data_IF_701101536662
#
_entry.id   IF_701101536662
#
_cell.length_a   1.000
_cell.length_b   1.000
_cell.length_c   1.000
_cell.angle_alpha   90.00
_cell.angle_beta   90.00
_cell.angle_gamma   90.00
#
_symmetry.space_group_name_H-M   'P 1'
#
loop_
_entity.id
_entity.type
_entity.pdbx_description
1 polymer ?
#
# COMPACT_ATOMS: atom_id res chain seq x y z
N UNK A 1 -20.60 -8.63 -0.77
CA UNK A 1 -20.00 -9.34 -0.44
C UNK A 1 -19.27 -10.31 -1.26
N UNK A 2 -18.47 -11.15 -0.83
CA UNK A 2 -18.49 -12.33 -2.06
C UNK A 2 -17.12 -13.56 -1.29
N UNK A 3 -17.12 -14.48 -1.09
CA UNK A 3 -16.70 -15.82 -1.08
C UNK A 3 -15.90 -15.72 -2.18
N UNK A 4 -14.40 -15.45 -2.62
CA UNK A 4 -13.87 -15.72 -4.00
C UNK A 4 -12.70 -16.72 -3.83
N UNK A 5 -12.57 -17.37 -4.82
CA UNK A 5 -11.44 -18.18 -4.86
C UNK A 5 -9.80 -17.56 -4.69
N UNK A 6 -9.44 -18.27 -4.34
CA UNK A 6 -7.93 -17.75 -3.33
C UNK A 6 -7.14 -17.07 -4.68
N UNK A 7 -7.17 -18.42 -5.79
CA UNK A 7 -5.63 -17.71 -6.25
C UNK A 7 -6.06 -16.47 -7.40
N UNK A 8 -7.10 -15.94 -7.29
CA UNK A 8 -7.46 -14.82 -7.69
C UNK A 8 -7.71 -13.46 -6.90
N UNK A 9 -7.35 -13.80 -5.66
CA UNK A 9 -7.18 -12.39 -4.78
C UNK A 9 -6.90 -10.82 -4.88
N UNK A 10 -5.45 -11.24 -5.37
CA UNK A 10 -4.74 -9.99 -6.09
C UNK A 10 -5.80 -9.58 -7.21
N UNK A 11 -6.02 -10.47 -8.00
CA UNK A 11 -7.30 -9.73 -9.46
C UNK A 11 -8.11 -9.12 -9.04
N UNK A 12 -8.72 -9.65 -8.24
CA UNK A 12 -10.16 -9.11 -7.62
C UNK A 12 -9.93 -7.77 -6.34
N UNK A 13 -8.82 -7.61 -5.54
CA UNK A 13 -8.47 -6.46 -5.37
C UNK A 13 -8.26 -5.10 -5.88
N UNK A 14 -7.31 -5.45 -7.14
CA UNK A 14 -6.84 -4.80 -8.18
C UNK A 14 -8.11 -3.95 -8.66
N UNK A 15 -8.94 -5.23 -9.29
CA UNK A 15 -10.02 -4.52 -9.81
C UNK A 15 -11.21 -3.50 -8.75
N UNK A 16 -10.92 -4.54 -7.75
CA UNK A 16 -11.74 -3.39 -7.07
C UNK A 16 -11.60 -2.16 -6.33
N UNK A 17 -9.73 -1.78 -6.17
CA UNK A 17 -9.07 -0.47 -5.48
C UNK A 17 -8.70 0.20 -6.19
N UNK A 18 -8.42 0.25 -7.67
CA UNK A 18 -8.28 0.59 -8.88
C UNK A 18 -9.16 1.22 -9.86
N UNK A 19 -10.37 0.61 -10.05
CA UNK A 19 -12.00 0.97 -10.35
C UNK A 19 -12.01 2.67 -10.37
N UNK A 20 -12.38 2.80 -11.87
CA UNK A 20 -12.83 4.49 -11.71
C UNK A 20 -13.76 5.03 -10.26
N UNK A 21 -14.52 4.23 -10.48
CA UNK A 21 -15.74 4.11 -9.36
C UNK A 21 -15.46 2.66 -8.67
N UNK A 22 -14.90 2.95 -7.74
CA UNK A 22 -14.72 1.64 -6.56
C UNK A 22 -16.12 1.71 -5.73
N UNK A 23 -16.41 0.49 -4.99
CA UNK A 23 -17.32 0.09 -4.63
C UNK A 23 -17.13 1.19 -3.14
N UNK A 24 -18.21 1.45 -2.70
CA UNK A 24 -18.54 2.23 -1.10
C UNK A 24 -17.64 1.36 0.38
N UNK A 25 -18.67 0.16 0.01
CA UNK A 25 -18.13 -0.82 1.18
C UNK A 25 -17.93 -2.15 0.26
N UNK A 26 -17.44 -3.18 0.77
CA UNK A 26 -16.98 -4.28 0.10
C UNK A 26 -16.32 -5.18 0.98
N UNK A 27 -16.81 -6.67 0.91
CA UNK A 27 -16.55 -7.89 2.11
C UNK A 27 -16.05 -8.30 1.39
N UNK A 28 -14.62 -9.65 1.43
CA UNK A 28 -14.63 -10.37 0.57
C UNK A 28 -13.77 -11.32 1.73
N UNK A 29 -14.51 -12.72 1.69
CA UNK A 29 -13.28 -14.07 2.35
C UNK A 29 -12.34 -14.64 1.76
N UNK A 30 -10.99 -14.16 2.59
CA UNK A 30 -9.84 -14.49 1.72
C UNK A 30 -8.60 -14.66 2.72
N UNK A 31 -7.76 -15.34 2.36
CA UNK A 31 -6.59 -16.24 3.16
C UNK A 31 -6.48 -15.03 4.37
N UNK A 32 -5.93 -15.14 5.43
CA UNK A 32 -5.23 -14.30 6.57
C UNK A 32 -4.38 -13.37 6.50
N UNK A 33 -3.13 -14.29 5.46
CA UNK A 33 -1.77 -13.61 5.05
C UNK A 33 -2.14 -13.05 3.80
N UNK A 34 -2.65 -12.89 3.19
CA UNK A 34 -3.24 -12.18 1.97
C UNK A 34 -4.34 -10.80 2.78
N UNK A 35 -4.97 -11.16 3.67
CA UNK A 35 -5.50 -9.91 4.45
C UNK A 35 -4.44 -8.87 4.74
N UNK A 36 -3.71 -9.39 5.53
CA UNK A 36 -2.94 -9.06 6.03
C UNK A 36 -1.56 -7.83 5.71
N UNK A 37 -1.50 -8.74 4.86
CA UNK A 37 -0.57 -7.57 3.47
C UNK A 37 -1.44 -6.28 2.98
N UNK A 38 -2.69 -6.59 2.66
CA UNK A 38 -3.38 -5.44 2.53
C UNK A 38 -4.02 -4.44 3.34
N UNK A 39 -4.14 -4.98 4.54
CA UNK A 39 -4.30 -4.10 5.61
C UNK A 39 -3.02 -3.43 5.71
N UNK A 40 -2.04 -3.98 6.02
CA UNK A 40 -0.57 -3.57 6.77
C UNK A 40 -0.67 -3.29 8.40
N UNK A 41 -1.34 -4.81 8.65
CA UNK A 41 -1.46 -4.82 10.10
C UNK A 41 -0.33 -5.43 11.32
N UNK A 42 0.46 -5.78 10.42
CA UNK A 42 2.24 -6.69 11.20
C UNK A 42 3.03 -5.46 10.55
N UNK A 43 3.33 -5.14 9.89
CA UNK A 43 4.08 -3.86 8.96
C UNK A 43 3.57 -3.73 8.04
N UNK A 44 4.19 -2.12 7.35
CA UNK A 44 3.96 -1.48 6.19
C UNK A 44 4.29 -1.96 5.33
N UNK A 45 3.42 -2.39 4.22
CA UNK A 45 3.80 -2.91 2.72
C UNK A 45 3.05 -1.94 1.90
N UNK A 46 4.26 -2.09 1.04
CA UNK A 46 3.78 -1.09 -0.22
C UNK A 46 2.43 -1.46 -0.82
N UNK A 47 2.11 -2.62 -0.58
CA UNK A 47 0.37 -2.20 -1.03
C UNK A 47 -0.49 -1.87 -0.44
N UNK A 48 -0.50 -2.36 1.39
CA UNK A 48 -1.11 -1.57 1.94
C UNK A 48 -0.76 0.43 1.93
N UNK A 49 0.08 0.75 1.64
CA UNK A 49 0.74 2.18 1.96
C UNK A 49 -0.34 2.97 0.78
N UNK A 50 -0.24 2.02 -0.22
CA UNK A 50 -0.70 2.53 -2.30
C UNK A 50 -2.23 2.76 -1.53
N UNK A 51 -2.95 1.97 -0.45
CA UNK A 51 -4.32 2.06 -0.46
C UNK A 51 -4.89 2.94 0.60
N UNK A 52 -4.11 2.65 1.40
CA UNK A 52 -4.53 3.46 3.39
C UNK A 52 -5.22 5.01 2.49
N UNK A 53 -4.38 5.37 1.83
CA UNK A 53 -5.58 6.88 1.25
C UNK A 53 -7.06 7.17 0.99
N UNK A 54 -6.78 5.74 0.48
CA UNK A 54 -8.13 5.84 -0.04
C UNK A 54 -8.95 4.91 0.36
N UNK A 55 -9.13 3.98 1.12
CA UNK A 55 -9.77 2.71 1.45
C UNK A 55 -9.35 2.59 3.08
N UNK A 56 -10.22 2.45 3.80
CA UNK A 56 -9.76 1.98 5.22
C UNK A 56 -10.17 -0.18 5.30
N UNK A 57 -9.22 -0.27 5.43
CA UNK A 57 -8.89 -1.81 5.24
C UNK A 57 -9.10 -2.67 6.58
N UNK A 58 -10.10 -3.71 7.09
CA UNK A 58 -9.57 -4.13 8.38
C UNK A 58 -9.95 -5.51 7.95
N UNK A 59 -9.97 -6.68 9.05
CA UNK A 59 -9.82 -7.91 9.58
C UNK A 59 -11.35 -7.33 10.15
N UNK A 60 -12.55 -7.97 9.74
CA UNK A 60 -13.49 -8.23 10.66
C UNK A 60 -14.44 -9.09 11.33
N UNK A 61 -13.29 -10.00 10.57
CA UNK A 61 -14.04 -11.65 11.55
C UNK A 61 -12.93 -12.95 10.86
N UNK A 62 -12.81 -13.78 11.26
CA UNK A 62 -11.85 -14.83 11.72
C UNK A 62 -12.57 -16.08 11.46
N UNK A 63 -12.72 -17.03 10.59
CA UNK A 63 -13.74 -18.18 10.49
C UNK A 63 -13.13 -19.22 11.08
N UNK A 64 -13.76 -20.08 11.19
CA UNK A 64 -13.31 -21.58 12.08
C UNK A 64 -12.95 -22.24 10.41
N UNK A 65 -12.00 -22.64 10.67
CA UNK A 65 -11.52 -24.18 9.11
C UNK A 65 -13.01 -24.97 9.23
N UNK A 66 -13.24 -25.69 10.21
CA UNK A 66 -14.31 -26.12 9.91
C UNK A 66 -15.79 -25.70 9.36
N UNK A 67 -15.73 -24.33 9.00
CA UNK A 67 -16.86 -23.32 8.04
C UNK A 67 -16.68 -23.95 7.05
N UNK A 68 -16.06 -24.54 6.03
CA UNK A 68 -15.68 -24.65 4.96
C UNK A 68 -15.49 -25.97 4.36
N UNK A 69 -15.74 -26.35 3.39
CA UNK A 69 -15.83 -27.55 3.12
C UNK A 69 -15.05 -27.98 0.95
N UNK A 70 -14.31 -28.48 0.86
CA UNK A 70 -13.04 -28.94 2.00
C UNK A 70 -12.11 -28.47 2.88
N UNK A 71 -12.03 -28.92 4.05
CA UNK A 71 -11.34 -28.16 5.42
C UNK A 71 -9.99 -27.46 4.49
N UNK A 72 -9.50 -26.31 4.58
CA UNK A 72 -8.68 -25.56 4.23
C UNK A 72 -7.43 -25.68 5.35
N UNK A 73 -6.27 -25.68 4.61
CA UNK A 73 -5.06 -25.64 5.24
C UNK A 73 -4.39 -24.25 6.19
N UNK A 74 -5.17 -23.37 5.49
CA UNK A 74 -4.67 -21.89 5.70
C UNK A 74 -5.94 -21.18 6.57
N UNK A 75 -5.59 -20.49 7.03
CA UNK A 75 -6.80 -19.54 7.85
C UNK A 75 -7.18 -18.50 7.06
N UNK A 76 -8.72 -18.22 7.40
CA UNK A 76 -10.03 -17.76 6.35
C UNK A 76 -10.27 -16.41 7.15
N UNK A 77 -10.34 -15.52 6.76
CA UNK A 77 -10.84 -13.89 7.45
C UNK A 77 -11.97 -13.43 6.36
N UNK A 78 -12.62 -12.72 6.63
CA UNK A 78 -13.33 -11.75 6.04
C UNK A 78 -12.97 -10.04 6.09
N UNK A 79 -12.09 -9.79 5.24
CA UNK A 79 -11.79 -8.31 4.76
C UNK A 79 -12.51 -7.59 4.60
N UNK A 80 -12.76 -6.26 5.30
CA UNK A 80 -13.58 -5.30 4.69
C UNK A 80 -12.76 -4.11 4.33
N UNK A 81 -13.35 -3.52 2.95
CA UNK A 81 -12.88 -2.79 2.19
C UNK A 81 -13.68 -1.67 2.22
N UNK A 82 -13.56 -0.39 2.81
CA UNK A 82 -14.48 0.51 3.16
C UNK A 82 -13.72 1.88 2.05
N UNK A 83 -14.08 2.64 1.00
CA UNK A 83 -13.93 3.56 0.46
C UNK A 83 -13.92 4.90 1.44
N UNK A 84 -12.68 5.79 1.65
CA UNK A 84 -12.70 6.79 2.50
C UNK A 84 -13.51 8.29 1.94
N UNK A 85 -14.39 8.49 2.58
CA UNK A 85 -15.24 9.86 2.23
C UNK A 85 -14.27 10.78 2.19
N UNK A 86 -12.94 11.12 2.58
CA UNK A 86 -12.39 12.35 3.22
C UNK A 86 -10.85 11.75 1.59
N UNK A 87 -10.98 13.15 0.56
CA UNK A 87 -9.96 13.45 0.14
C UNK A 87 -9.10 13.75 0.63
N UNK A 88 -7.98 13.22 1.35
CA UNK A 88 -6.92 13.36 2.31
C UNK A 88 -5.67 14.40 1.00
N UNK A 89 -5.83 13.88 -0.16
CA UNK A 89 -5.28 13.94 -1.49
C UNK A 89 -5.81 14.55 -2.51
N UNK A 90 -5.33 15.75 -3.10
CA UNK A 90 -5.48 15.80 -5.08
C UNK A 90 -5.45 14.77 -5.45
N UNK A 91 -6.01 15.05 -6.15
CA UNK A 91 -5.95 14.01 -7.64
C UNK A 91 -4.48 14.11 -8.04
N UNK A 92 -4.12 14.65 -8.08
CA UNK A 92 -2.59 15.19 -8.39
C UNK A 92 -1.57 14.73 -7.38
N UNK A 93 -1.78 15.13 -6.16
CA UNK A 93 -1.10 14.73 -4.68
C UNK A 93 -0.98 13.33 -4.51
N UNK A 94 -2.31 12.39 -4.92
CA UNK A 94 -2.00 11.19 -5.08
C UNK A 94 -1.40 10.59 -5.92
N UNK A 95 -1.56 11.47 -7.01
CA UNK A 95 -0.79 10.47 -7.86
C UNK A 95 0.91 10.67 -7.55
N UNK A 96 1.28 11.75 -7.25
CA UNK A 96 2.59 12.45 -6.59
C UNK A 96 2.81 11.07 -5.65
N UNK A 97 1.83 11.51 -4.53
CA UNK A 97 2.17 10.10 -3.28
C UNK A 97 1.96 8.24 -3.64
N UNK A 98 1.66 8.27 -4.96
CA UNK A 98 2.07 6.61 -5.39
C UNK A 98 3.48 6.61 -5.84
N UNK A 99 4.05 7.98 -6.64
CA UNK A 99 5.40 8.03 -6.75
C UNK A 99 6.40 7.55 -5.55
N UNK A 100 6.28 8.91 -4.74
CA UNK A 100 6.82 9.02 -3.91
C UNK A 100 7.24 7.29 -3.20
N UNK A 101 5.84 7.00 -2.50
CA UNK A 101 5.93 5.77 -1.56
C UNK A 101 6.54 4.64 -2.93
N UNK A 102 6.36 4.50 -3.93
CA UNK A 102 7.14 3.50 -4.82
C UNK A 102 8.58 3.61 -4.86
N UNK A 103 9.07 5.23 -4.92
CA UNK A 103 10.54 5.40 -5.16
C UNK A 103 11.37 5.05 -3.98
N UNK A 104 10.15 5.78 -2.91
CA UNK A 104 11.10 4.80 -1.19
C UNK A 104 11.00 3.66 -1.02
N UNK A 105 10.52 2.76 -1.41
CA UNK A 105 10.31 1.46 -1.17
C UNK A 105 11.56 0.68 -2.02
N UNK A 106 11.59 0.90 -3.15
CA UNK A 106 12.86 0.76 -4.51
C UNK A 106 14.15 0.88 -3.87
N UNK A 107 14.16 2.38 -2.75
CA UNK A 107 15.67 2.62 -2.80
C UNK A 107 15.44 2.39 -1.10
N UNK A 108 14.92 1.64 -0.57
CA UNK A 108 14.85 1.10 1.01
C UNK A 108 16.13 1.50 2.06
N UNK A 109 16.31 2.26 3.36
CA UNK A 109 17.04 2.79 3.96
C UNK A 109 17.74 4.17 3.28
N UNK A 110 17.81 4.27 1.64
CA UNK A 110 18.93 5.23 1.06
C UNK A 110 17.83 6.27 0.60
N UNK A 111 16.55 5.97 0.43
CA UNK A 111 15.70 6.99 0.15
C UNK A 111 15.95 8.34 0.47
N UNK A 112 15.90 8.52 2.21
CA UNK A 112 15.92 9.86 2.54
C UNK A 112 16.78 10.81 2.71
N UNK A 113 18.03 9.85 2.53
CA UNK A 113 19.33 11.16 2.06
C UNK A 113 19.49 11.90 0.19
N UNK A 114 18.70 10.60 -0.13
CA UNK A 114 17.93 11.10 -2.13
C UNK A 114 17.42 12.24 -2.21
N UNK A 115 16.40 12.19 -1.29
CA UNK A 115 15.66 13.02 -1.47
C UNK A 115 15.50 14.25 -0.80
N UNK A 116 15.54 14.08 0.89
CA UNK A 116 15.87 14.81 2.49
C UNK A 116 17.10 15.53 1.64
N UNK A 117 17.47 17.11 2.81
CA UNK A 117 18.48 17.46 2.78
C UNK A 117 18.90 17.32 4.15
N UNK A 118 20.02 16.83 4.82
CA UNK A 118 20.38 16.75 6.16
C UNK A 118 19.80 17.82 7.15
N UNK A 119 19.26 19.03 6.90
CA UNK A 119 18.34 20.02 7.82
C UNK A 119 16.95 19.64 7.85
N UNK A 120 16.76 19.00 6.60
CA UNK A 120 15.52 18.52 7.03
C UNK A 120 14.81 17.17 7.86
N UNK A 121 15.97 16.19 7.44
CA UNK A 121 15.91 15.11 8.32
C UNK A 121 16.12 15.10 9.71
N UNK A 122 17.10 16.27 10.29
CA UNK A 122 17.22 16.62 11.11
C UNK A 122 16.39 17.14 12.01
N UNK A 123 15.54 18.17 11.40
CA UNK A 123 14.43 18.48 11.60
C UNK A 123 12.84 17.40 11.46
N UNK A 124 13.17 16.33 11.02
CA UNK A 124 12.18 15.14 10.94
C UNK A 124 11.99 14.05 12.13
N UNK A 125 13.48 14.22 12.44
CA UNK A 125 13.78 13.52 13.54
C UNK A 125 13.64 14.37 14.91
N UNK A 126 13.88 15.65 15.37
CA UNK A 126 13.77 16.33 16.20
C UNK A 126 11.72 16.48 16.50
N UNK A 127 10.99 16.80 15.63
CA UNK A 127 9.67 17.23 15.86
C UNK A 127 8.80 15.97 15.68
N UNK A 128 9.47 14.89 14.76
CA UNK A 128 8.14 13.78 14.89
C UNK A 128 9.06 12.40 14.97
N UNK A 129 10.26 12.84 15.91
CA UNK A 129 10.92 11.33 16.03
C UNK A 129 11.45 10.38 14.98
N UNK A 130 11.26 10.43 13.85
CA UNK A 130 11.54 10.01 12.59
C UNK A 130 13.06 9.81 12.26
N UNK A 131 13.41 8.21 12.64
CA UNK A 131 15.12 7.91 12.93
C UNK A 131 15.13 6.54 11.89
N UNK A 132 14.47 5.38 12.01
CA UNK A 132 14.46 4.50 11.10
C UNK A 132 14.20 4.65 10.02
N UNK A 133 14.70 4.98 9.28
CA UNK A 133 14.14 5.01 7.61
C UNK A 133 13.90 3.73 6.61
N UNK A 134 14.15 2.35 7.65
CA UNK A 134 13.17 1.20 7.03
C UNK A 134 11.97 0.99 6.43
N UNK A 135 11.98 1.22 5.10
CA UNK A 135 10.28 1.16 4.53
C UNK A 135 9.46 0.87 5.31
N UNK A 136 9.52 -0.82 5.70
CA UNK A 136 8.29 -1.59 6.55
C UNK A 136 8.57 -1.25 8.27
N UNK A 137 9.05 -0.43 8.70
CA UNK A 137 9.20 -0.14 10.04
C UNK A 137 8.68 1.43 10.11
N UNK A 138 8.71 2.58 9.13
CA UNK A 138 7.80 3.66 8.80
C UNK A 138 6.36 3.56 9.40
N UNK A 139 5.85 3.90 10.06
CA UNK A 139 4.16 4.08 10.49
C UNK A 139 3.17 4.77 9.06
N UNK A 140 2.19 4.54 8.79
CA UNK A 140 1.25 5.11 7.76
C UNK A 140 1.38 6.38 8.10
N UNK A 141 1.60 6.59 9.05
CA UNK A 141 1.21 8.35 9.79
C UNK A 141 2.35 9.46 9.75
N UNK A 142 3.77 8.63 10.01
CA UNK A 142 4.78 9.14 9.91
C UNK A 142 5.17 8.94 8.30
N UNK A 143 4.29 7.68 6.94
CA UNK A 143 4.95 8.19 6.01
C UNK A 143 3.99 9.24 5.18
N UNK A 144 2.81 9.42 5.99
CA UNK A 144 1.97 11.19 5.42
C UNK A 144 2.71 12.01 5.94
N UNK A 145 3.42 12.08 7.09
CA UNK A 145 4.40 13.17 7.91
C UNK A 145 5.41 13.29 6.82
N UNK A 146 6.12 12.73 5.81
CA UNK A 146 7.17 12.37 5.09
C UNK A 146 6.56 13.11 4.13
N UNK A 147 5.84 12.04 3.53
CA UNK A 147 4.98 13.52 1.98
C UNK A 147 4.51 14.50 2.49
N UNK A 148 4.59 14.71 3.24
CA UNK A 148 3.78 15.85 3.46
C UNK A 148 5.46 17.33 3.23
N UNK A 149 6.28 16.99 4.19
CA UNK A 149 7.56 17.44 3.85
C UNK A 149 8.13 17.48 2.57
N UNK A 150 8.01 16.03 1.56
CA UNK A 150 8.00 16.37 0.66
C UNK A 150 7.77 16.91 -0.37
N UNK A 151 6.27 17.37 -0.37
CA UNK A 151 5.57 18.38 -0.67
C UNK A 151 5.97 19.45 -0.74
N UNK A 152 6.04 20.16 0.65
CA UNK A 152 6.24 21.42 1.10
C UNK A 152 7.90 22.11 0.38
N UNK A 153 8.76 21.24 1.08
CA UNK A 153 9.64 21.60 1.11
C UNK A 153 11.27 21.29 0.12
N UNK A 154 11.31 19.99 -0.70
CA UNK A 154 11.59 19.21 -0.95
C UNK A 154 11.50 19.89 -2.43
N UNK A 155 12.90 20.77 -3.20
CA UNK A 155 12.54 21.10 -4.49
C UNK A 155 12.00 20.23 -5.80
N UNK A 156 11.68 20.92 -7.02
CA UNK A 156 11.12 20.26 -7.88
C UNK A 156 12.26 18.95 -8.45
N UNK A 157 13.50 19.94 -8.65
CA UNK A 157 14.49 18.65 -9.11
C UNK A 157 14.77 17.83 -8.72
N UNK A 158 14.47 17.46 -7.01
CA UNK A 158 14.36 15.98 -6.20
C UNK A 158 13.22 15.53 -6.45
N UNK A 159 11.89 16.45 -6.68
CA UNK A 159 10.61 15.49 -6.79
C UNK A 159 10.53 15.08 -8.45
N UNK A 160 10.99 15.60 -9.28
CA UNK A 160 11.65 14.85 -10.72
C UNK A 160 12.12 13.86 -10.61
N UNK A 161 12.81 13.12 -9.51
CA UNK A 161 13.37 11.77 -9.22
C UNK A 161 12.31 10.57 -9.00
N UNK A 162 11.19 10.83 -8.61
CA UNK A 162 10.31 10.10 -8.08
C UNK A 162 9.25 9.63 -8.77
N UNK A 163 8.90 10.68 -9.73
CA UNK A 163 7.96 10.64 -11.02
C UNK A 163 8.32 9.79 -12.08
N UNK A 164 6.97 9.09 -11.84
CA UNK A 164 7.15 7.55 -12.77
C UNK A 164 7.05 6.60 -12.23
N UNK A 165 8.00 6.31 -11.05
CA UNK A 165 8.38 5.35 -10.05
C UNK A 165 6.86 4.13 -10.09
N UNK A 166 5.31 4.79 -9.28
CA UNK A 166 4.38 4.09 -9.59
C UNK A 166 3.95 3.13 -10.79
N UNK A 167 4.48 3.98 -11.86
CA UNK A 167 4.13 3.28 -13.32
C UNK A 167 5.04 2.04 -13.81
N UNK A 168 6.46 2.37 -12.95
CA UNK A 168 7.64 1.13 -12.96
C UNK A 168 6.84 0.15 -12.40
N UNK A 169 6.43 0.03 -11.18
CA UNK A 169 6.04 -0.63 -9.77
C UNK A 169 4.78 -1.34 -10.65
N UNK A 170 3.82 -0.87 -11.35
CA UNK A 170 2.77 -1.57 -12.38
C UNK A 170 3.32 -2.39 -13.47
N UNK A 171 4.13 -1.60 -14.24
CA UNK A 171 4.80 -2.60 -15.10
C UNK A 171 6.05 -3.55 -14.81
N UNK A 172 6.39 -3.70 -13.60
CA UNK A 172 7.38 -4.73 -13.11
C UNK A 172 5.84 -6.15 -12.38
N UNK A 173 5.06 -5.72 -11.66
CA UNK A 173 4.03 -6.92 -11.40
C UNK A 173 3.52 -7.34 -12.69
N UNK A 174 3.06 -6.79 -13.53
CA UNK A 174 2.62 -7.21 -15.12
C UNK A 174 3.41 -8.07 -15.58
N UNK A 175 4.84 -7.91 -15.43
CA UNK A 175 5.51 -9.18 -16.12
C UNK A 175 5.45 -10.30 -14.84
N UNK A 176 5.54 -10.15 -13.63
CA UNK A 176 5.50 -11.39 -12.76
C UNK A 176 4.29 -11.99 -13.37
N UNK A 177 3.41 -11.72 -12.89
CA UNK A 177 2.18 -12.64 -13.51
C UNK A 177 2.19 -12.86 -14.28
N UNK A 178 2.65 -12.69 -15.99
CA UNK A 178 2.80 -13.19 -17.02
C UNK A 178 3.75 -14.05 -16.99
N UNK A 179 4.98 -14.38 -16.23
CA UNK A 179 5.79 -15.63 -16.10
C UNK A 179 5.24 -16.51 -15.03
N UNK A 180 4.30 -16.52 -14.46
CA UNK A 180 3.33 -17.05 -13.20
C UNK A 180 2.60 -18.02 -14.51
N UNK A 181 1.91 -17.27 -15.15
CA UNK A 181 0.77 -17.83 -16.06
C UNK A 181 1.17 -18.65 -16.73
N UNK A 182 2.73 -18.34 -17.85
CA UNK A 182 3.23 -19.82 -18.74
C UNK A 182 3.96 -20.49 -17.99
N UNK A 183 3.72 -20.96 -17.10
CA UNK A 183 4.17 -22.32 -15.95
C UNK A 183 3.50 -23.03 -15.82
N UNK A 184 1.90 -22.88 -15.93
CA UNK A 184 0.78 -23.88 -16.13
C UNK A 184 0.51 -24.51 -16.80
#
# INVERSE_FOLDING_TARGET
>A
FSNIPFFITSDVLNKITQAKNPPIDTYLILQKQAAMKYCGAMETTLKSLLLKPRFNMMIVHQFSRNNFSPRPNVDIVLLRIQKRNVDEFTIREFELYRDFICYCYKNNKVFPKRIFTYRQLKELRKRHGISNYQTSAITYEEWIILFKCFLQYVSDEKKSQVTGSYRQYLLQESKLKKQFRSRE
#
